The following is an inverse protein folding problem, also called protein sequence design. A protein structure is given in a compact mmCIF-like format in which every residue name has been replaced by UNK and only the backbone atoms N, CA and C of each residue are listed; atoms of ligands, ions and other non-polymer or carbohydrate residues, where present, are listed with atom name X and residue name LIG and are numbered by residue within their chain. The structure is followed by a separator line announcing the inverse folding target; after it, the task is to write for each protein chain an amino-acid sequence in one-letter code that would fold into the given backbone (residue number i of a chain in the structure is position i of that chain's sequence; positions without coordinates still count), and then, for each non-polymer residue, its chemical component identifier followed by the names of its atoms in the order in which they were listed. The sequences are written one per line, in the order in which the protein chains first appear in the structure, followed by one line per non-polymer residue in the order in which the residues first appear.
data_IF_793918964200
#
_entry.id   IF_793918964200
#
_cell.length_a   1.000
_cell.length_b   1.000
_cell.length_c   1.000
_cell.angle_alpha   90.00
_cell.angle_beta   90.00
_cell.angle_gamma   90.00
#
_symmetry.space_group_name_H-M   'P 1'
#
loop_
_entity.id
_entity.type
_entity.pdbx_description
1 polymer ?
#
# COMPACT_ATOMS: atom_id res chain seq x y z
N UNK A 1 -0.29 -29.66 -11.99
CA UNK A 1 1.05 -29.64 -10.91
C UNK A 1 1.04 -30.03 -9.49
N UNK A 2 1.64 -30.93 -8.67
CA UNK A 2 1.82 -30.92 -7.76
C UNK A 2 1.45 -30.77 -6.61
N UNK A 3 1.86 -29.48 -6.42
CA UNK A 3 1.89 -28.20 -5.90
C UNK A 3 0.06 -28.55 -5.75
N UNK A 4 -0.62 -28.22 -5.92
CA UNK A 4 -1.90 -27.65 -6.10
C UNK A 4 -2.83 -28.39 -6.21
N UNK A 5 -2.06 -30.17 -6.43
CA UNK A 5 -3.22 -31.87 -6.26
C UNK A 5 -4.58 -31.54 -5.06
N UNK A 6 -3.78 -31.45 -3.99
CA UNK A 6 -4.31 -31.30 -2.34
C UNK A 6 -5.75 -30.51 -2.49
N UNK A 7 -5.24 -29.15 -2.90
CA UNK A 7 -5.98 -28.04 -2.45
C UNK A 7 -7.36 -28.16 -3.50
N UNK A 8 -6.73 -28.52 -5.24
CA UNK A 8 -7.54 -29.04 -6.05
C UNK A 8 -8.84 -29.85 -5.80
N UNK A 9 -8.41 -31.21 -5.14
CA UNK A 9 -8.76 -32.06 -4.43
C UNK A 9 -10.23 -31.63 -3.38
N UNK A 10 -9.75 -30.97 -2.67
CA UNK A 10 -10.40 -30.29 -1.43
C UNK A 10 -11.94 -29.31 -2.24
N UNK A 11 -11.25 -28.85 -2.89
CA UNK A 11 -12.37 -28.11 -3.86
C UNK A 11 -13.55 -28.94 -4.39
N UNK A 12 -12.65 -29.97 -4.85
CA UNK A 12 -13.96 -31.08 -5.66
C UNK A 12 -14.68 -31.81 -4.81
N UNK A 13 -14.63 -31.64 -3.82
CA UNK A 13 -15.22 -32.14 -2.50
C UNK A 13 -16.02 -31.16 -1.56
N UNK A 14 -16.15 -30.11 -2.46
CA UNK A 14 -17.11 -28.91 -1.63
C UNK A 14 -16.38 -27.69 -1.07
N UNK A 15 -15.05 -27.84 -1.27
CA UNK A 15 -14.43 -26.61 -0.60
C UNK A 15 -14.81 -25.06 -1.14
N UNK A 16 -14.47 -23.97 -0.64
CA UNK A 16 -15.18 -22.82 -1.61
C UNK A 16 -13.59 -22.83 -1.44
N UNK A 17 -13.18 -22.02 -3.26
CA UNK A 17 -12.03 -21.38 -3.99
C UNK A 17 -11.58 -20.23 -3.05
N UNK A 18 -10.81 -20.14 -2.35
CA UNK A 18 -10.31 -19.00 -1.56
C UNK A 18 -9.17 -18.65 -2.95
N UNK A 19 -9.12 -17.26 -4.11
CA UNK A 19 -8.59 -16.41 -4.60
C UNK A 19 -7.65 -15.13 -3.72
N UNK A 20 -8.45 -14.50 -3.13
CA UNK A 20 -7.48 -13.40 -2.12
C UNK A 20 -8.12 -13.60 -0.51
N UNK A 21 -7.81 -13.16 0.02
CA UNK A 21 -7.74 -12.30 1.70
C UNK A 21 -9.59 -11.95 1.94
N UNK A 22 -9.73 -11.77 0.46
CA UNK A 22 -11.52 -10.79 0.71
C UNK A 22 -12.45 -11.90 0.83
N UNK A 23 -11.74 -13.18 0.35
CA UNK A 23 -13.14 -14.42 -0.30
C UNK A 23 -13.20 -14.85 1.50
N UNK A 24 -12.31 -14.85 1.98
CA UNK A 24 -12.38 -15.44 3.66
C UNK A 24 -12.75 -14.25 4.59
N UNK A 25 -12.89 -13.10 4.49
CA UNK A 25 -13.57 -12.06 4.99
C UNK A 25 -14.94 -12.17 4.92
N UNK A 26 -15.36 -12.31 3.92
CA UNK A 26 -16.42 -12.48 3.29
C UNK A 26 -17.50 -13.65 4.09
N UNK A 27 -16.65 -14.29 3.95
CA UNK A 27 -17.32 -15.92 4.60
C UNK A 27 -17.49 -15.71 6.37
N UNK A 28 -17.07 -14.96 6.76
CA UNK A 28 -17.30 -14.47 7.99
C UNK A 28 -17.84 -13.17 8.45
N UNK A 29 -17.99 -12.93 7.49
CA UNK A 29 -18.94 -11.03 7.47
C UNK A 29 -17.81 -10.22 8.60
N UNK A 30 -16.73 -10.04 7.85
CA UNK A 30 -15.55 -9.42 7.91
C UNK A 30 -15.68 -8.23 7.28
N UNK A 31 -15.47 -6.93 8.05
CA UNK A 31 -14.71 -5.83 7.15
C UNK A 31 -13.63 -5.91 7.19
N UNK A 32 -12.43 -5.79 6.03
CA UNK A 32 -11.05 -5.33 6.45
C UNK A 32 -11.05 -3.91 7.12
N UNK A 33 -10.15 -4.16 8.40
CA UNK A 33 -9.87 -2.73 9.26
C UNK A 33 -9.16 -1.78 8.04
N UNK A 34 -9.83 -0.83 8.23
CA UNK A 34 -9.32 0.30 7.37
C UNK A 34 -7.77 1.01 8.30
N UNK A 35 -6.79 0.85 7.23
CA UNK A 35 -5.37 1.45 8.09
C UNK A 35 -5.60 2.71 8.72
N UNK A 36 -5.95 3.14 10.06
CA UNK A 36 -6.00 4.17 10.98
C UNK A 36 -4.36 4.70 10.65
N UNK A 37 -4.02 5.87 9.79
CA UNK A 37 -2.70 6.10 9.66
C UNK A 37 -3.00 7.30 10.93
N UNK A 38 -1.72 7.28 11.40
CA UNK A 38 -1.62 8.84 12.30
C UNK A 38 -1.69 9.94 11.40
N UNK A 39 -1.95 10.97 12.42
CA UNK A 39 -2.30 11.88 11.86
C UNK A 39 -0.87 12.84 11.16
N UNK A 40 -0.64 12.83 9.78
CA UNK A 40 0.43 13.33 9.34
C UNK A 40 0.89 14.82 9.61
N UNK A 41 2.13 14.71 9.69
CA UNK A 41 2.91 16.37 9.70
C UNK A 41 2.44 17.13 8.47
N UNK A 42 2.85 18.55 8.14
CA UNK A 42 2.87 18.81 7.17
C UNK A 42 3.21 18.74 5.87
N UNK A 43 4.70 18.66 5.78
CA UNK A 43 5.78 17.79 4.70
C UNK A 43 5.01 16.37 4.76
N UNK A 44 4.69 15.60 5.38
CA UNK A 44 4.34 14.43 4.92
C UNK A 44 2.74 14.47 4.23
N UNK A 45 2.05 15.74 4.80
CA UNK A 45 0.72 15.92 3.73
C UNK A 45 1.09 16.35 2.13
N UNK A 46 2.09 17.54 2.57
CA UNK A 46 2.09 17.72 0.99
C UNK A 46 3.09 16.89 0.35
N UNK A 47 4.23 16.03 0.88
CA UNK A 47 4.47 15.07 -0.11
C UNK A 47 2.96 13.83 -0.76
N UNK A 48 2.12 13.40 0.05
CA UNK A 48 1.49 12.75 -0.22
C UNK A 48 0.30 13.16 -1.46
N UNK A 49 -0.19 14.30 -1.13
CA UNK A 49 -1.01 15.53 -2.00
C UNK A 49 0.27 15.25 -3.54
N UNK A 50 1.56 15.82 -3.48
CA UNK A 50 1.89 15.66 -4.68
C UNK A 50 1.76 14.22 -5.78
N UNK A 51 1.66 13.02 -4.86
CA UNK A 51 1.62 11.64 -5.44
C UNK A 51 0.26 11.41 -5.42
N UNK A 52 -0.51 12.27 -5.48
CA UNK A 52 -2.08 12.01 -5.80
C UNK A 52 -2.21 10.81 -6.80
N UNK A 53 -1.94 11.88 -8.49
CA UNK A 53 -2.11 11.15 -9.37
C UNK A 53 -1.01 10.91 -10.58
N UNK A 54 0.04 10.37 -9.63
CA UNK A 54 1.64 10.46 -10.58
C UNK A 54 2.60 9.69 -9.56
N UNK A 55 3.47 9.04 -10.37
CA UNK A 55 4.64 8.63 -9.62
C UNK A 55 5.50 9.92 -9.57
N UNK A 56 6.72 9.76 -9.19
CA UNK A 56 7.77 11.15 -8.69
C UNK A 56 8.87 10.34 -8.34
N UNK A 57 10.20 10.78 -8.56
CA UNK A 57 11.53 10.42 -7.94
C UNK A 57 11.48 11.32 -6.40
N UNK A 58 12.19 10.82 -5.53
CA UNK A 58 12.44 11.60 -4.52
C UNK A 58 12.53 13.35 -5.02
N UNK A 59 13.43 13.53 -5.94
CA UNK A 59 13.93 15.22 -6.21
C UNK A 59 13.51 15.97 -7.17
N UNK A 60 11.88 15.02 -8.04
CA UNK A 60 11.18 15.63 -8.59
C UNK A 60 9.48 15.88 -7.27
N UNK A 61 9.29 15.20 -6.38
CA UNK A 61 8.77 15.18 -5.12
C UNK A 61 9.22 16.71 -4.77
N UNK A 62 10.27 16.39 -4.19
CA UNK A 62 10.83 17.70 -3.52
C UNK A 62 10.29 18.86 -4.23
N UNK A 63 11.16 19.29 -5.16
CA UNK A 63 10.98 20.09 -6.32
C UNK A 63 9.49 20.75 -6.32
N UNK A 64 8.75 19.73 -6.24
CA UNK A 64 6.76 19.85 -7.40
C UNK A 64 6.44 19.95 -5.27
N UNK A 65 7.05 19.81 -4.11
CA UNK A 65 6.41 20.27 -2.76
C UNK A 65 6.42 21.04 -1.98
N UNK A 66 7.84 21.41 -2.20
CA UNK A 66 9.03 22.98 -1.97
C UNK A 66 9.28 22.21 -0.37
N UNK A 67 9.22 21.04 -0.40
CA UNK A 67 9.73 20.36 1.16
C UNK A 67 11.27 20.52 1.25
N UNK A 68 11.65 20.46 2.57
CA UNK A 68 13.46 20.61 1.91
C UNK A 68 14.12 19.06 2.50
N UNK A 69 15.17 19.00 2.22
CA UNK A 69 15.92 17.41 1.41
C UNK A 69 15.97 16.99 3.15
N UNK A 70 16.00 17.69 4.43
CA UNK A 70 15.95 17.08 5.37
C UNK A 70 14.56 16.64 5.85
N UNK A 71 13.66 17.06 6.09
CA UNK A 71 12.20 16.80 5.94
C UNK A 71 11.44 15.80 5.35
N UNK A 72 11.84 16.27 3.96
CA UNK A 72 11.15 15.22 3.01
C UNK A 72 11.60 13.83 3.25
N UNK A 73 13.42 13.63 3.46
CA UNK A 73 13.46 12.37 3.88
C UNK A 73 13.18 11.32 4.92
N UNK A 74 13.14 12.06 5.65
CA UNK A 74 12.27 11.84 7.44
C UNK A 74 10.76 11.64 6.89
N UNK A 75 10.05 13.19 6.30
CA UNK A 75 8.33 12.26 6.37
C UNK A 75 8.31 10.99 5.12
N UNK A 76 8.84 10.82 3.85
CA UNK A 76 9.26 9.70 3.08
C UNK A 76 9.38 8.85 4.08
N UNK A 77 10.29 8.54 4.75
CA UNK A 77 10.29 7.05 5.93
C UNK A 77 8.90 6.59 6.61
N UNK A 78 8.34 8.11 7.02
CA UNK A 78 7.08 8.07 7.95
C UNK A 78 5.71 7.43 7.03
N UNK A 79 5.63 7.92 5.75
CA UNK A 79 4.84 7.86 4.99
C UNK A 79 5.05 6.16 4.26
N UNK A 80 6.30 5.73 4.07
CA UNK A 80 6.80 4.48 4.26
C UNK A 80 6.27 3.30 4.87
N UNK A 81 6.66 3.20 5.81
CA UNK A 81 6.13 2.51 7.84
C UNK A 81 4.20 2.33 7.18
N UNK A 82 4.00 3.98 7.07
CA UNK A 82 2.92 4.06 7.52
C UNK A 82 2.04 3.22 6.06
N UNK A 83 2.67 2.84 5.16
CA UNK A 83 2.38 2.03 4.09
C UNK A 83 1.43 2.99 3.27
N UNK A 84 1.42 4.46 3.44
CA UNK A 84 0.63 5.37 2.56
C UNK A 84 1.36 5.22 1.07
N UNK A 85 3.02 5.54 1.35
CA UNK A 85 3.51 4.80 -0.37
C UNK A 85 4.72 4.07 -0.25
N UNK A 86 4.75 3.90 -1.59
CA UNK A 86 6.02 2.65 -1.47
C UNK A 86 7.09 3.32 -2.89
N UNK A 87 8.17 3.02 -2.39
CA UNK A 87 9.20 3.08 -3.61
C UNK A 87 9.17 2.00 -4.50
N UNK A 88 9.18 1.97 -5.98
CA UNK A 88 9.45 1.20 -6.59
C UNK A 88 9.45 1.47 -7.90
N UNK A 89 11.01 0.97 -8.54
CA UNK A 89 11.68 1.20 -9.83
C UNK A 89 12.27 2.98 -9.56
N UNK A 90 12.35 3.01 -8.48
CA UNK A 90 13.20 4.63 -8.51
C UNK A 90 12.36 5.75 -8.29
N UNK A 91 10.87 5.38 -8.42
CA UNK A 91 9.99 6.48 -7.91
C UNK A 91 8.69 6.03 -6.60
N UNK A 92 8.34 7.06 -6.16
CA UNK A 92 7.55 6.88 -5.16
C UNK A 92 6.27 7.01 -6.14
N UNK A 93 4.69 6.08 -5.50
CA UNK A 93 4.20 5.80 -5.58
C UNK A 93 2.67 6.10 -4.24
N UNK A 94 1.53 6.18 -4.35
CA UNK A 94 0.33 6.16 -3.18
C UNK A 94 0.42 4.77 -3.51
N UNK A 95 0.46 4.18 -2.03
CA UNK A 95 -0.28 3.09 -2.08
C UNK A 95 -1.40 2.24 -1.85
N UNK A 96 -2.17 1.19 -2.60
CA UNK A 96 -3.30 1.36 -2.41
C UNK A 96 -3.90 0.22 -1.48
#
# INVERSE_FOLDING_TARGET
SALSAGTNALIRLGAIPVTCAGDILELFDLVPAKPEGAPLGPDAQALLESLRDRALTADELMRVSGVQPAQASAALVELELGRRVALEDGVYRTSV
#
